data_IF_415623168605
#
_entry.id   IF_415623168605
#
_cell.length_a   1.000
_cell.length_b   1.000
_cell.length_c   1.000
_cell.angle_alpha   90.00
_cell.angle_beta   90.00
_cell.angle_gamma   90.00
#
_symmetry.space_group_name_H-M   'P 1'
#
loop_
_entity.id
_entity.type
_entity.pdbx_description
1 polymer ?
#
# COMPACT_ATOMS: atom_id res chain seq x y z
N UNK A 1 -9.35 -79.73 1.30
CA UNK A 1 -7.91 -79.64 1.09
C UNK A 1 -7.71 -78.34 0.53
N UNK A 2 -7.83 -77.42 1.53
CA UNK A 2 -8.02 -75.45 1.57
C UNK A 2 -7.03 -74.56 1.10
N UNK A 3 -7.07 -74.30 -0.10
CA UNK A 3 -5.80 -73.61 -0.80
C UNK A 3 -6.09 -72.19 -1.09
N UNK A 4 -5.73 -71.97 0.40
CA UNK A 4 -5.20 -70.44 1.25
C UNK A 4 -4.21 -69.59 0.22
N UNK A 5 -5.18 -69.03 -0.77
CA UNK A 5 -4.23 -67.92 -1.47
C UNK A 5 -2.94 -67.14 -0.83
N UNK A 6 -1.85 -67.34 -0.42
CA UNK A 6 -0.57 -66.74 0.38
C UNK A 6 -0.83 -65.31 -0.89
N UNK A 7 -1.76 -64.48 -0.19
CA UNK A 7 -1.50 -63.03 -0.43
C UNK A 7 0.14 -62.59 0.07
N UNK A 8 0.89 -62.95 -1.00
CA UNK A 8 2.39 -62.07 -0.42
C UNK A 8 2.06 -61.02 -1.32
N UNK A 9 1.89 -59.59 -0.32
CA UNK A 9 1.89 -58.73 -0.07
C UNK A 9 3.46 -58.32 -0.40
N UNK A 10 3.97 -57.98 -1.48
CA UNK A 10 5.39 -57.51 -1.84
C UNK A 10 5.81 -56.25 -0.79
N UNK A 11 6.75 -56.30 -0.22
CA UNK A 11 6.84 -54.90 0.79
C UNK A 11 7.19 -53.65 -0.43
N UNK A 12 7.58 -53.92 -1.39
CA UNK A 12 8.62 -53.28 -1.83
C UNK A 12 7.01 -52.65 -2.64
N UNK A 13 6.40 -53.20 -3.29
CA UNK A 13 5.24 -52.46 -4.26
C UNK A 13 4.27 -51.98 -3.51
N UNK A 14 4.00 -52.17 -1.80
CA UNK A 14 3.16 -50.99 -0.62
C UNK A 14 4.43 -49.63 -0.42
N UNK A 15 5.65 -49.83 -0.50
CA UNK A 15 6.24 -48.51 -0.44
C UNK A 15 6.59 -47.86 -1.81
N UNK A 16 6.06 -48.44 -2.82
CA UNK A 16 6.42 -47.54 -4.05
C UNK A 16 4.89 -46.73 -4.14
N UNK A 17 3.58 -47.65 -3.70
CA UNK A 17 1.98 -47.20 -3.39
C UNK A 17 2.35 -45.64 -2.33
N UNK A 18 2.81 -45.81 -1.33
CA UNK A 18 2.83 -45.22 0.33
C UNK A 18 4.16 -43.79 -0.18
N UNK A 19 4.73 -43.67 -1.05
CA UNK A 19 6.03 -43.07 -1.72
C UNK A 19 5.26 -41.98 -2.34
N UNK A 20 4.08 -42.60 -3.06
CA UNK A 20 3.47 -41.56 -4.50
C UNK A 20 2.31 -40.89 -3.44
N UNK A 21 2.01 -41.41 -2.24
CA UNK A 21 0.77 -40.37 -1.68
C UNK A 21 1.39 -39.55 -1.11
N UNK A 22 2.81 -39.44 -0.15
CA UNK A 22 3.99 -38.49 0.72
C UNK A 22 3.92 -38.08 -0.62
N UNK A 23 4.33 -37.53 -1.70
CA UNK A 23 4.36 -36.82 -2.63
C UNK A 23 3.20 -35.87 -3.05
N UNK A 24 1.94 -36.96 -3.26
CA UNK A 24 1.10 -36.18 -3.51
C UNK A 24 0.27 -35.23 -2.10
N UNK A 25 0.44 -35.87 -1.05
CA UNK A 25 0.00 -35.29 0.58
C UNK A 25 0.61 -33.74 0.47
N UNK A 26 2.35 -33.42 -0.01
CA UNK A 26 3.36 -32.33 0.22
C UNK A 26 2.12 -31.27 -0.58
N UNK A 27 1.51 -31.40 -1.43
CA UNK A 27 1.42 -30.23 -2.76
C UNK A 27 -0.10 -29.72 -2.26
N UNK A 28 -0.77 -30.86 -1.14
CA UNK A 28 -2.38 -30.57 -1.21
C UNK A 28 -2.68 -29.68 0.14
N UNK A 29 -1.54 -29.00 0.92
CA UNK A 29 -2.02 -28.33 2.00
C UNK A 29 -1.65 -26.93 2.24
N UNK A 30 -0.82 -26.32 1.49
CA UNK A 30 -0.10 -25.35 0.80
C UNK A 30 -1.50 -24.12 0.52
N UNK A 31 -2.30 -24.88 0.02
CA UNK A 31 -3.34 -24.15 -0.94
C UNK A 31 -4.56 -23.78 -0.03
N UNK A 32 -5.07 -24.40 1.62
CA UNK A 32 -6.02 -23.85 2.12
C UNK A 32 -5.87 -23.31 3.53
N UNK A 33 -5.10 -22.56 3.26
CA UNK A 33 -5.14 -21.37 4.05
C UNK A 33 -6.23 -20.30 3.81
N UNK A 34 -7.50 -20.80 3.95
CA UNK A 34 -8.04 -19.48 3.65
C UNK A 34 -7.76 -18.38 4.71
N UNK A 35 -6.90 -17.21 3.63
CA UNK A 35 -6.88 -15.63 4.59
C UNK A 35 -8.18 -15.68 5.05
N UNK A 36 -7.49 -15.43 6.44
CA UNK A 36 -8.53 -15.18 7.24
C UNK A 36 -9.34 -13.77 6.43
N UNK A 37 -10.94 -13.77 6.73
CA UNK A 37 -11.28 -12.89 6.09
C UNK A 37 -11.03 -11.64 6.26
N UNK A 38 -10.63 -10.79 6.53
CA UNK A 38 -9.94 -9.27 7.17
C UNK A 38 -11.28 -8.61 7.36
N UNK A 39 -12.10 -9.12 8.02
CA UNK A 39 -13.32 -8.49 8.85
C UNK A 39 -12.55 -7.00 9.41
N UNK A 40 -12.78 -6.47 8.37
CA UNK A 40 -12.60 -5.27 8.40
C UNK A 40 -13.85 -4.32 9.06
N UNK A 41 -13.94 -4.69 10.44
CA UNK A 41 -14.85 -4.40 11.68
C UNK A 41 -13.92 -3.05 12.31
N UNK A 42 -13.97 -2.26 11.55
CA UNK A 42 -14.61 -1.28 11.79
C UNK A 42 -14.42 -0.32 13.46
N UNK A 43 -13.34 0.28 13.83
CA UNK A 43 -13.72 1.09 15.21
C UNK A 43 -11.76 1.53 15.08
N UNK A 44 -11.55 2.81 14.64
CA UNK A 44 -12.99 4.25 14.97
C UNK A 44 -12.48 4.98 13.84
N UNK A 45 -13.32 5.37 13.11
CA UNK A 45 -13.85 7.31 13.53
C UNK A 45 -12.53 8.12 13.32
N UNK A 46 -11.97 8.20 12.57
CA UNK A 46 -11.40 9.55 12.36
C UNK A 46 -11.16 9.77 10.89
N UNK A 47 -13.32 9.95 10.23
CA UNK A 47 -13.52 10.63 9.11
C UNK A 47 -12.94 12.36 9.15
N UNK A 48 -12.09 12.38 9.52
CA UNK A 48 -11.26 13.81 9.32
C UNK A 48 -12.41 14.59 8.64
N UNK A 49 -13.37 15.41 9.63
CA UNK A 49 -14.17 16.71 8.84
C UNK A 49 -13.25 17.67 8.29
N UNK A 50 -13.77 17.66 7.28
CA UNK A 50 -13.16 19.12 6.28
C UNK A 50 -13.36 20.54 7.30
N UNK A 51 -12.59 20.46 7.55
CA UNK A 51 -12.54 21.98 8.30
C UNK A 51 -12.35 22.70 6.96
N UNK A 52 -13.59 23.64 6.35
CA UNK A 52 -13.72 24.29 5.92
C UNK A 52 -13.14 25.19 6.63
N UNK A 53 -11.65 25.66 6.39
CA UNK A 53 -10.85 26.68 6.58
C UNK A 53 -11.72 28.04 6.29
N UNK A 54 -12.41 29.00 6.68
CA UNK A 54 -13.26 29.74 5.63
C UNK A 54 -11.68 30.35 5.39
N UNK A 55 -12.25 31.21 3.64
CA UNK A 55 -11.45 31.82 3.33
C UNK A 55 -11.94 33.45 3.76
N UNK A 56 -11.30 33.50 4.91
CA UNK A 56 -11.36 35.33 5.04
C UNK A 56 -10.89 36.09 3.95
N UNK A 57 -10.95 36.62 3.02
CA UNK A 57 -10.64 37.78 2.28
C UNK A 57 -11.86 37.51 1.18
N UNK A 58 -12.59 37.96 0.63
CA UNK A 58 -12.90 39.00 -0.23
C UNK A 58 -14.07 39.46 0.21
N UNK A 59 -14.09 40.74 0.65
CA UNK A 59 -15.04 41.51 0.88
C UNK A 59 -15.00 42.53 -0.27
N UNK A 60 -16.15 41.78 -1.78
CA UNK A 60 -16.23 42.71 -2.37
C UNK A 60 -17.11 43.05 -1.98
N UNK A 61 -16.91 44.23 -2.35
CA UNK A 61 -17.65 46.37 -1.79
C UNK A 61 -18.76 46.35 -2.35
N UNK A 62 -19.57 45.17 -1.93
CA UNK A 62 -21.38 45.58 -2.06
C UNK A 62 -21.86 46.52 -1.74
N UNK A 63 -22.21 47.86 -3.10
CA UNK A 63 -22.89 48.99 -2.68
C UNK A 63 -24.03 48.73 -1.82
N UNK A 64 -23.95 50.06 -0.97
CA UNK A 64 -24.70 50.53 -0.39
C UNK A 64 -25.64 51.94 -0.23
N UNK A 65 -26.29 51.94 -1.40
CA UNK A 65 -27.31 53.00 -2.23
C UNK A 65 -28.00 53.69 -0.50
N UNK A 66 -27.26 54.38 0.54
CA UNK A 66 -27.98 54.95 1.30
C UNK A 66 -28.29 56.52 0.52
N UNK A 67 -29.69 56.63 0.52
CA UNK A 67 -30.56 57.58 -0.04
C UNK A 67 -30.66 59.04 0.88
N UNK A 68 -30.00 60.06 -0.07
CA UNK A 68 -29.81 61.43 0.43
C UNK A 68 -31.43 61.78 0.86
N UNK A 69 -31.05 62.35 2.48
CA UNK A 69 -32.43 62.96 2.71
C UNK A 69 -31.26 64.47 3.49
N UNK A 70 -31.19 65.46 2.50
CA UNK A 70 -30.68 66.66 2.75
C UNK A 70 -32.01 67.12 3.02
N UNK A 71 -32.29 67.79 4.69
CA UNK A 71 -32.49 69.20 5.26
C UNK A 71 -32.12 68.96 6.53
N UNK A 72 -30.94 70.53 6.51
CA UNK A 72 -30.54 70.94 7.72
C UNK A 72 -31.17 72.40 7.43
N UNK A 73 -31.72 73.14 8.05
CA UNK A 73 -31.57 74.64 8.04
C UNK A 73 -30.78 75.46 8.56
N UNK A 74 -30.77 76.46 7.48
CA UNK A 74 -29.54 77.41 7.07
C UNK A 74 -29.50 78.21 8.62
N UNK A 75 -28.68 78.16 9.19
CA UNK A 75 -28.04 78.71 10.72
C UNK A 75 -26.61 79.19 10.49
N UNK A 76 -26.81 80.71 10.92
CA UNK A 76 -25.36 81.19 10.49
C UNK A 76 -24.85 80.89 11.56
N UNK A 77 -23.51 80.87 11.83
CA UNK A 77 -22.23 80.81 12.82
C UNK A 77 -21.11 81.38 12.61
N UNK A 78 -20.85 81.94 12.98
CA UNK A 78 -19.15 82.94 13.61
C UNK A 78 -18.03 82.18 12.93
N UNK A 79 -17.05 82.81 11.65
CA UNK A 79 -15.67 82.21 12.13
C UNK A 79 -15.31 82.35 13.20
N UNK A 80 -14.59 81.25 14.17
CA UNK A 80 -13.74 81.71 15.03
C UNK A 80 -11.99 80.95 14.23
N UNK A 81 -11.19 81.81 14.79
CA UNK A 81 -10.14 81.90 14.37
C UNK A 81 -9.85 80.20 15.07
N UNK A 82 -8.75 78.77 14.13
CA UNK A 82 -8.26 78.39 14.97
C UNK A 82 -6.87 78.95 15.39
N UNK A 83 -7.44 78.70 16.78
CA UNK A 83 -5.76 78.98 17.54
C UNK A 83 -4.76 77.65 17.13
N UNK A 84 -3.83 78.44 17.37
CA UNK A 84 -2.57 77.45 17.32
C UNK A 84 -2.43 76.70 18.64
N UNK A 85 -3.06 75.37 18.20
CA UNK A 85 -2.47 74.16 19.21
C UNK A 85 -1.19 74.01 19.16
N UNK A 86 -0.57 74.39 20.16
CA UNK A 86 0.54 73.94 20.30
C UNK A 86 1.16 72.85 19.94
N UNK A 87 1.92 72.29 18.28
CA UNK A 87 2.36 70.98 18.14
C UNK A 87 2.89 70.51 19.01
N UNK A 88 2.38 69.65 19.98
CA UNK A 88 3.43 68.53 20.96
C UNK A 88 4.10 67.69 19.88
N UNK A 89 5.42 68.43 20.01
CA UNK A 89 6.37 67.93 19.07
C UNK A 89 7.17 66.19 19.90
N UNK A 90 6.08 66.07 21.30
CA UNK A 90 6.62 64.90 21.67
C UNK A 90 5.45 63.99 21.41
N UNK A 91 4.51 63.94 20.51
CA UNK A 91 3.71 62.75 20.34
C UNK A 91 4.16 62.46 18.55
N UNK A 92 4.83 63.57 18.10
CA UNK A 92 5.21 63.08 16.63
C UNK A 92 6.85 62.01 17.01
N UNK A 93 7.47 62.77 17.65
CA UNK A 93 8.22 61.70 18.15
C UNK A 93 8.22 60.35 18.36
N UNK A 94 7.05 60.18 18.96
CA UNK A 94 6.52 58.51 19.78
C UNK A 94 6.21 58.11 18.54
N UNK A 95 5.40 58.61 17.63
CA UNK A 95 4.68 58.09 16.34
C UNK A 95 6.06 57.73 15.40
N UNK A 96 7.34 58.35 15.23
CA UNK A 96 8.44 58.05 14.41
C UNK A 96 9.14 56.96 14.88
N UNK A 97 9.36 56.51 16.60
CA UNK A 97 9.81 55.42 16.83
C UNK A 97 9.12 54.22 16.96
N UNK A 98 7.45 53.98 16.93
CA UNK A 98 6.54 53.65 16.71
C UNK A 98 7.20 52.76 15.05
N UNK A 99 6.82 53.82 14.68
CA UNK A 99 6.68 53.41 12.73
C UNK A 99 8.77 52.61 12.69
N UNK A 100 9.15 52.82 12.96
CA UNK A 100 10.44 52.30 13.07
C UNK A 100 10.56 50.70 14.07
N UNK A 101 10.12 50.83 14.82
CA UNK A 101 9.54 49.49 15.69
C UNK A 101 8.78 48.52 14.70
N UNK A 102 7.78 48.78 14.47
CA UNK A 102 7.35 48.06 13.43
C UNK A 102 7.69 47.45 11.86
N UNK A 103 8.79 48.28 11.37
CA UNK A 103 9.73 48.32 10.14
C UNK A 103 10.35 47.00 10.71
N UNK A 104 11.28 47.31 11.92
CA UNK A 104 11.79 46.09 12.46
C UNK A 104 11.99 44.99 12.96
N UNK A 105 10.14 44.98 13.43
CA UNK A 105 9.76 43.76 13.87
C UNK A 105 9.18 42.89 12.19
N UNK A 106 8.53 44.05 11.30
CA UNK A 106 8.22 42.73 9.55
C UNK A 106 9.26 42.70 9.22
N UNK A 107 10.60 42.94 9.17
CA UNK A 107 12.14 42.46 9.07
C UNK A 107 12.02 41.27 9.36
N UNK A 108 11.48 40.87 10.75
CA UNK A 108 11.98 40.31 11.66
C UNK A 108 11.11 38.67 11.16
N UNK A 109 10.01 39.18 10.80
CA UNK A 109 8.65 38.62 10.53
C UNK A 109 9.20 38.16 9.23
N UNK A 110 9.50 38.43 8.00
CA UNK A 110 9.80 38.00 6.99
C UNK A 110 11.23 36.95 6.99
N UNK A 111 12.06 37.68 7.88
CA UNK A 111 12.65 37.03 8.00
C UNK A 111 12.85 35.03 8.34
N UNK A 112 12.17 35.44 9.37
CA UNK A 112 11.57 34.41 10.08
C UNK A 112 10.68 33.46 9.08
N UNK A 113 9.49 33.80 8.56
CA UNK A 113 8.84 33.42 7.19
C UNK A 113 9.76 32.88 6.36
N UNK A 114 10.67 33.13 5.83
CA UNK A 114 11.61 32.98 4.49
C UNK A 114 12.63 31.72 5.27
N UNK A 115 12.83 31.40 6.72
CA UNK A 115 13.50 30.21 7.46
C UNK A 115 12.47 29.54 7.32
N UNK A 116 11.18 29.42 8.03
CA UNK A 116 10.38 28.51 8.01
C UNK A 116 10.21 27.73 6.50
N UNK A 117 10.17 28.56 5.70
CA UNK A 117 9.68 28.59 4.13
C UNK A 117 10.81 27.68 3.50
N UNK A 118 12.15 28.19 3.79
CA UNK A 118 13.00 26.94 3.82
C UNK A 118 13.27 25.75 4.07
N UNK A 119 12.96 25.43 5.18
CA UNK A 119 12.97 24.21 5.85
C UNK A 119 12.04 23.30 5.77
N UNK A 120 10.50 23.98 5.34
CA UNK A 120 9.82 23.62 5.00
C UNK A 120 9.43 22.77 3.22
N UNK A 121 10.63 23.68 2.59
CA UNK A 121 10.91 23.22 1.56
C UNK A 121 11.69 22.23 1.09
N UNK A 122 13.05 21.71 1.89
CA UNK A 122 13.33 20.87 1.94
C UNK A 122 12.93 19.52 2.45
N UNK A 123 12.38 20.30 3.67
CA UNK A 123 11.41 18.98 3.94
C UNK A 123 10.67 17.82 2.98
N UNK A 124 9.87 18.60 2.10
CA UNK A 124 9.03 18.20 0.91
C UNK A 124 10.01 17.94 -0.29
N UNK A 125 11.18 18.09 -0.42
CA UNK A 125 12.00 17.60 -1.57
C UNK A 125 12.75 16.17 -0.97
N UNK A 126 12.95 16.31 0.46
CA UNK A 126 13.47 15.02 1.03
C UNK A 126 12.56 13.70 0.83
N UNK A 127 11.28 14.01 1.15
CA UNK A 127 10.33 13.24 1.29
C UNK A 127 9.81 12.98 -0.19
N UNK A 128 9.51 13.47 -1.17
CA UNK A 128 9.67 13.46 -2.07
C UNK A 128 10.82 12.18 -3.04
N UNK A 129 12.28 12.50 -3.12
CA UNK A 129 13.19 12.28 -2.88
C UNK A 129 12.88 10.42 -2.46
N UNK A 130 12.77 10.38 -1.17
CA UNK A 130 12.91 8.96 -0.27
C UNK A 130 11.29 8.11 -0.71
N UNK A 131 10.45 8.65 -0.95
CA UNK A 131 9.29 8.27 -1.63
C UNK A 131 9.58 7.44 -3.28
N UNK A 132 10.42 8.41 -3.78
CA UNK A 132 10.64 7.63 -5.44
C UNK A 132 11.60 6.63 -5.18
N UNK A 133 12.59 6.60 -4.68
CA UNK A 133 13.54 5.54 -4.21
C UNK A 133 13.08 4.63 -3.70
N UNK A 134 12.10 4.82 -2.44
CA UNK A 134 10.93 3.77 -2.29
C UNK A 134 9.71 2.97 -3.20
N UNK A 135 9.56 3.82 -4.60
CA UNK A 135 8.76 3.88 -5.31
C UNK A 135 9.76 2.10 -6.52
N UNK A 136 10.89 2.93 -6.77
CA UNK A 136 11.72 2.20 -7.82
C UNK A 136 12.42 0.70 -7.22
N UNK A 137 12.81 0.73 -5.73
CA UNK A 137 13.27 -0.62 -4.97
C UNK A 137 11.40 -1.43 -4.86
N UNK A 138 10.26 -1.34 -4.77
CA UNK A 138 9.19 -1.41 -4.85
C UNK A 138 9.20 -2.28 -6.54
N UNK A 139 9.44 -1.48 -7.03
CA UNK A 139 9.07 -2.23 -8.48
C UNK A 139 10.35 -3.12 -9.09
N UNK A 140 11.37 -2.93 -8.43
CA UNK A 140 12.51 -4.32 -8.29
C UNK A 140 11.71 -5.36 -7.67
N UNK A 141 11.88 -5.23 -6.76
CA UNK A 141 11.41 -5.96 -5.80
C UNK A 141 9.82 -7.59 -6.81
N UNK A 142 9.19 -6.47 -6.95
CA UNK A 142 8.35 -6.84 -7.54
C UNK A 142 8.75 -7.69 -9.08
N UNK A 143 9.42 -7.00 -9.74
CA UNK A 143 9.94 -7.67 -11.04
C UNK A 143 10.76 -9.37 -10.51
N UNK A 144 11.68 -9.13 -9.53
CA UNK A 144 12.60 -10.08 -9.27
C UNK A 144 11.66 -11.54 -8.61
N UNK A 145 10.30 -10.83 -7.66
CA UNK A 145 9.47 -11.88 -7.01
C UNK A 145 8.70 -12.89 -8.53
N UNK A 146 8.37 -11.76 -9.44
CA UNK A 146 7.78 -12.39 -10.69
C UNK A 146 8.55 -13.34 -11.40
N UNK A 147 10.16 -13.02 -11.12
CA UNK A 147 10.72 -13.90 -12.31
C UNK A 147 10.86 -15.01 -11.52
N UNK A 148 11.05 -15.28 -9.63
CA UNK A 148 11.37 -16.47 -9.23
C UNK A 148 10.17 -17.46 -9.12
N UNK A 149 8.77 -16.66 -9.22
CA UNK A 149 7.20 -17.52 -9.56
C UNK A 149 7.50 -18.33 -10.80
N UNK A 150 8.01 -17.43 -12.13
CA UNK A 150 7.93 -18.53 -13.29
C UNK A 150 9.21 -19.06 -13.63
N UNK A 151 10.13 -18.72 -12.67
CA UNK A 151 11.00 -20.35 -12.45
C UNK A 151 10.64 -21.36 -11.95
N UNK A 152 10.06 -21.44 -10.57
CA UNK A 152 9.55 -22.27 -9.90
C UNK A 152 8.09 -23.08 -10.42
N UNK A 153 6.97 -21.92 -11.11
CA UNK A 153 6.29 -23.09 -12.12
C UNK A 153 7.18 -23.74 -12.92
N UNK A 154 7.96 -23.05 -14.11
CA UNK A 154 8.90 -24.46 -14.94
C UNK A 154 9.83 -25.33 -14.27
N UNK A 155 10.22 -25.25 -13.36
CA UNK A 155 10.68 -26.41 -12.58
C UNK A 155 10.27 -27.20 -11.93
N UNK A 156 8.68 -27.10 -11.22
CA UNK A 156 7.26 -27.82 -10.59
C UNK A 156 7.07 -28.53 -12.34
N UNK A 157 6.76 -27.79 -13.68
CA UNK A 157 5.87 -28.85 -14.33
C UNK A 157 7.27 -29.48 -15.42
N UNK A 158 8.52 -29.01 -14.84
CA UNK A 158 9.50 -30.25 -15.37
C UNK A 158 9.81 -31.32 -14.44
N UNK A 159 9.72 -31.17 -13.27
CA UNK A 159 9.34 -32.18 -12.09
C UNK A 159 8.37 -32.99 -12.27
N UNK A 160 6.99 -32.58 -12.69
CA UNK A 160 5.87 -33.28 -12.91
C UNK A 160 5.86 -34.35 -14.33
N UNK A 161 6.42 -33.67 -14.97
CA UNK A 161 6.63 -34.58 -16.15
C UNK A 161 7.52 -35.89 -16.29
N UNK A 162 8.91 -35.56 -15.92
CA UNK A 162 9.83 -36.14 -15.12
C UNK A 162 9.12 -37.43 -14.23
N UNK A 163 8.40 -37.12 -13.34
CA UNK A 163 7.55 -38.20 -12.36
C UNK A 163 6.96 -38.67 -13.05
N UNK A 164 5.44 -38.26 -14.40
CA UNK A 164 5.29 -38.92 -15.07
C UNK A 164 5.69 -40.07 -16.15
N UNK A 165 7.04 -39.53 -16.53
CA UNK A 165 7.49 -40.39 -17.62
C UNK A 165 8.22 -41.45 -16.97
N UNK A 166 8.38 -41.40 -15.63
CA UNK A 166 9.33 -42.06 -14.61
C UNK A 166 7.88 -43.57 -13.97
N UNK A 167 6.83 -42.90 -13.81
CA UNK A 167 5.98 -43.56 -13.57
C UNK A 167 5.48 -44.99 -14.86
N UNK A 168 5.62 -44.52 -15.51
CA UNK A 168 5.01 -44.92 -17.00
C UNK A 168 5.93 -46.34 -16.93
N UNK A 169 7.65 -45.48 -17.39
CA UNK A 169 8.39 -46.68 -17.73
C UNK A 169 8.15 -47.87 -16.24
N UNK A 170 8.28 -47.50 -14.95
CA UNK A 170 7.85 -48.00 -14.10
C UNK A 170 7.38 -49.29 -13.87
N UNK A 171 5.82 -48.40 -14.58
CA UNK A 171 4.59 -49.42 -14.69
C UNK A 171 4.76 -50.46 -16.02
N UNK A 172 5.01 -49.80 -17.01
CA UNK A 172 5.38 -50.79 -18.20
C UNK A 172 6.27 -51.84 -17.70
N UNK A 173 7.16 -51.96 -17.03
CA UNK A 173 7.99 -53.04 -16.33
C UNK A 173 7.29 -53.49 -15.82
N UNK A 174 6.29 -53.64 -14.70
CA UNK A 174 5.86 -54.06 -13.75
C UNK A 174 4.66 -54.61 -14.60
N UNK A 175 4.02 -54.51 -15.68
CA UNK A 175 3.31 -55.25 -16.67
C UNK A 175 3.73 -56.26 -17.09
N UNK A 176 5.24 -55.92 -17.86
CA UNK A 176 6.15 -57.30 -18.71
C UNK A 176 6.24 -58.06 -17.67
N UNK A 177 6.57 -58.20 -16.47
CA UNK A 177 6.72 -59.10 -15.81
C UNK A 177 5.49 -59.55 -14.73
N UNK A 178 4.25 -58.97 -14.36
CA UNK A 178 2.90 -59.54 -14.18
C UNK A 178 2.41 -60.71 -15.50
N UNK A 179 2.78 -60.63 -16.51
CA UNK A 179 2.00 -61.00 -17.88
C UNK A 179 3.46 -62.35 -18.05
N UNK A 180 4.62 -62.27 -17.76
CA UNK A 180 5.28 -63.51 -18.25
C UNK A 180 5.40 -64.54 -16.55
N UNK A 181 5.18 -63.76 -15.50
CA UNK A 181 4.58 -64.37 -14.11
C UNK A 181 2.71 -65.46 -14.84
N UNK A 182 2.04 -64.74 -15.44
CA UNK A 182 0.82 -65.52 -15.57
C UNK A 182 1.32 -66.44 -16.92
N UNK A 183 2.30 -66.41 -17.70
CA UNK A 183 2.70 -67.63 -18.90
C UNK A 183 3.40 -68.41 -17.77
N UNK A 184 3.83 -67.95 -16.99
CA UNK A 184 4.62 -69.25 -16.34
C UNK A 184 4.02 -70.47 -15.24
N UNK A 185 2.83 -69.39 -14.70
CA UNK A 185 1.92 -70.03 -13.94
C UNK A 185 0.98 -71.42 -14.80
N UNK A 186 0.52 -70.89 -16.03
CA UNK A 186 -0.19 -71.91 -17.26
C UNK A 186 0.45 -72.42 -17.27
N UNK A 187 1.92 -72.39 -17.94
CA UNK A 187 3.18 -73.62 -18.23
C UNK A 187 3.22 -74.55 -17.22
N UNK A 188 3.18 -74.22 -15.64
CA UNK A 188 3.24 -74.97 -14.60
C UNK A 188 1.92 -75.67 -14.46
N UNK A 189 0.61 -75.04 -14.92
CA UNK A 189 -0.66 -75.97 -14.53
C UNK A 189 -0.53 -77.00 -15.69
N UNK A 190 -0.26 -76.85 -16.70
CA UNK A 190 -0.13 -77.62 -17.97
C UNK A 190 0.74 -78.61 -17.64
N UNK A 191 1.70 -78.93 -17.00
CA UNK A 191 2.89 -79.99 -16.37
C UNK A 191 2.38 -81.09 -15.37
N UNK A 192 1.44 -80.01 -14.66
CA UNK A 192 1.07 -80.89 -13.64
C UNK A 192 -0.31 -82.08 -13.90
N UNK A 193 -1.28 -81.66 -15.51
CA UNK A 193 -2.25 -82.48 -15.31
C UNK A 193 -1.45 -83.58 -16.70
#
# INVERSE_FOLDING_TARGET
MDTSLIHVKSPYIEMMKNNFFFLRSSTNDANKTPSPPLKSKKVSSWRSALLSSGSFYDRGSGKKNFTDLRKSPHGQSKKVLPEKSGHDSSRDLSVLVLIQTIRRLTKKKVQMASKVSSMLRNQVAERASAKEEASILQAELDSRTRRLETKKNELQSVLEKELDRRSNDCSLKLEKYQIGQHRLRELVRELVE
#
